data_IF_053156373353
#
_entry.id   IF_053156373353
#
_cell.length_a   1.000
_cell.length_b   1.000
_cell.length_c   1.000
_cell.angle_alpha   90.00
_cell.angle_beta   90.00
_cell.angle_gamma   90.00
#
_symmetry.space_group_name_H-M   'P 1'
#
loop_
_entity.id
_entity.type
_entity.pdbx_description
1 polymer ?
#
# COMPACT_ATOMS: atom_id res chain seq x y z
N UNK A 1 5.19 0.17 -16.24
CA UNK A 1 4.77 1.33 -15.42
C UNK A 1 3.22 1.63 -15.66
N UNK A 2 2.70 1.76 -14.27
CA UNK A 2 1.60 1.67 -14.10
C UNK A 2 1.20 3.43 -12.80
N UNK A 3 -0.37 3.88 -13.37
CA UNK A 3 -0.25 5.24 -12.55
C UNK A 3 -2.02 5.22 -12.17
N UNK A 4 -2.43 5.09 -11.17
CA UNK A 4 -3.99 5.37 -11.10
C UNK A 4 -4.83 6.24 -11.76
N UNK A 5 -5.97 6.11 -12.46
CA UNK A 5 -6.71 6.63 -13.28
C UNK A 5 -7.77 7.58 -12.34
N UNK A 6 -8.59 6.84 -11.24
CA UNK A 6 -9.81 6.96 -10.81
C UNK A 6 -10.31 7.69 -9.47
N UNK A 7 -8.88 8.55 -9.50
CA UNK A 7 -8.59 9.37 -8.10
C UNK A 7 -9.69 10.94 -8.51
N UNK A 8 -9.58 11.10 -9.47
CA UNK A 8 -10.58 12.15 -9.76
C UNK A 8 -10.14 13.76 -9.74
N UNK A 9 -10.65 14.27 -8.44
CA UNK A 9 -10.36 15.29 -8.04
C UNK A 9 -10.24 15.11 -6.54
N UNK A 10 -10.28 13.89 -6.16
CA UNK A 10 -9.97 13.67 -4.40
C UNK A 10 -8.32 13.53 -4.00
N UNK A 11 -7.93 13.11 -4.98
CA UNK A 11 -6.45 13.28 -4.70
C UNK A 11 -5.36 13.84 -6.25
N UNK A 12 -4.22 14.89 -5.69
CA UNK A 12 -3.55 15.06 -6.89
C UNK A 12 -2.20 15.04 -7.02
N UNK A 13 -1.17 14.57 -6.99
CA UNK A 13 0.13 15.16 -7.11
C UNK A 13 0.34 16.37 -7.31
N UNK A 14 0.66 17.24 -7.48
CA UNK A 14 0.70 19.04 -7.65
C UNK A 14 1.88 19.23 -7.92
N UNK A 15 3.07 18.73 -7.53
CA UNK A 15 4.59 19.08 -7.67
C UNK A 15 5.31 18.16 -6.91
N UNK A 16 6.34 17.76 -7.31
CA UNK A 16 7.54 16.86 -6.67
C UNK A 16 8.80 17.40 -6.87
N UNK A 17 9.68 17.20 -6.19
CA UNK A 17 11.38 17.52 -6.38
C UNK A 17 12.17 18.00 -5.14
N UNK A 18 13.10 18.14 -4.56
CA UNK A 18 13.90 18.46 -3.80
C UNK A 18 13.82 17.90 -2.76
N UNK A 19 13.63 16.53 -3.15
CA UNK A 19 13.21 15.64 -1.92
C UNK A 19 12.20 15.77 -1.04
N UNK A 20 10.89 16.19 -1.62
CA UNK A 20 9.68 16.60 -1.16
C UNK A 20 8.63 16.28 -2.06
N UNK A 21 7.23 16.24 -1.40
CA UNK A 21 6.28 16.21 -2.61
C UNK A 21 4.71 17.01 -2.21
N UNK A 22 4.16 17.39 -2.87
CA UNK A 22 3.04 18.31 -2.59
C UNK A 22 2.05 18.08 -3.00
N UNK A 23 1.01 17.39 -2.01
CA UNK A 23 0.28 16.60 -2.73
C UNK A 23 -1.28 17.13 -1.97
N UNK A 24 -2.50 16.82 -2.89
CA UNK A 24 -3.65 17.50 -2.14
C UNK A 24 -4.47 15.86 -2.00
N UNK A 25 -5.18 15.81 -0.48
CA UNK A 25 -6.16 15.04 -0.03
C UNK A 25 -7.55 16.07 -0.08
N UNK A 26 -8.57 15.35 -0.83
CA UNK A 26 -9.93 16.42 -0.53
C UNK A 26 -9.56 17.70 -1.10
N UNK A 27 -10.32 18.15 0.35
CA UNK A 27 -9.61 19.56 0.66
C UNK A 27 -8.32 20.22 0.84
N UNK A 28 -7.32 19.24 1.29
CA UNK A 28 -6.06 19.79 2.21
C UNK A 28 -4.92 19.61 1.33
N UNK A 29 -4.25 20.43 0.91
CA UNK A 29 -2.89 20.34 0.20
C UNK A 29 -1.35 20.13 1.51
N UNK A 30 -0.86 18.84 1.25
CA UNK A 30 0.34 18.25 1.98
C UNK A 30 1.40 18.34 1.59
N UNK A 31 2.20 19.02 2.39
CA UNK A 31 4.19 19.09 1.77
C UNK A 31 4.82 18.02 2.62
N UNK A 32 5.39 16.63 2.36
CA UNK A 32 5.96 15.87 2.92
C UNK A 32 7.06 15.22 2.39
N UNK A 33 8.12 14.78 2.96
CA UNK A 33 9.41 14.49 2.23
C UNK A 33 8.94 13.20 1.16
N UNK A 34 9.88 13.35 0.62
CA UNK A 34 10.35 12.11 -0.86
C UNK A 34 11.37 11.73 -1.09
N UNK A 35 11.85 10.75 -0.77
CA UNK A 35 13.28 10.83 -1.12
C UNK A 35 13.88 10.54 -2.26
N UNK A 36 12.35 9.85 -3.16
CA UNK A 36 13.06 9.61 -4.57
C UNK A 36 13.25 10.69 -5.59
N UNK A 37 12.52 11.81 -5.24
CA UNK A 37 12.04 13.11 -5.81
C UNK A 37 13.61 14.27 -5.57
N UNK A 38 14.30 13.70 -6.30
CA UNK A 38 15.60 14.16 -6.69
C UNK A 38 16.06 15.71 -7.44
N UNK A 39 14.87 15.38 -8.21
CA UNK A 39 14.95 17.15 -9.20
C UNK A 39 14.39 17.66 -8.68
N UNK A 40 14.41 19.37 -9.66
CA UNK A 40 14.27 20.23 -9.22
C UNK A 40 12.53 20.61 -9.20
N UNK A 41 11.80 21.36 -8.01
CA UNK A 41 10.37 21.66 -8.03
C UNK A 41 10.39 22.21 -9.57
N UNK A 42 9.03 22.43 -9.55
CA UNK A 42 8.47 22.95 -10.87
C UNK A 42 8.05 24.33 -10.56
N UNK A 43 7.34 24.26 -9.40
CA UNK A 43 7.03 25.42 -8.73
C UNK A 43 7.96 25.58 -7.49
N UNK A 44 7.79 27.29 -7.84
CA UNK A 44 8.79 28.28 -6.33
C UNK A 44 7.91 27.88 -5.19
N UNK A 45 9.44 28.02 -4.40
CA UNK A 45 9.19 28.04 -2.43
C UNK A 45 8.30 28.39 -2.00
N UNK A 46 7.78 30.09 -2.64
CA UNK A 46 6.32 30.76 -2.15
C UNK A 46 5.50 30.09 -2.74
N UNK A 47 5.14 29.46 -3.75
CA UNK A 47 3.73 28.59 -4.58
C UNK A 47 3.74 27.09 -3.73
N UNK A 48 4.88 26.56 -3.42
CA UNK A 48 4.36 25.58 -2.37
C UNK A 48 4.08 26.05 -0.95
N UNK A 49 4.31 26.77 -0.32
CA UNK A 49 4.10 27.58 0.58
C UNK A 49 2.52 28.31 1.06
N UNK A 50 2.14 28.44 -0.50
CA UNK A 50 0.86 29.33 -0.52
C UNK A 50 0.01 27.94 -0.53
N UNK A 51 0.20 27.02 -1.45
CA UNK A 51 -0.66 25.94 -1.51
C UNK A 51 -0.63 24.91 -0.23
N UNK A 52 0.24 24.98 0.50
CA UNK A 52 0.24 23.85 1.27
C UNK A 52 0.00 24.18 2.54
N UNK A 53 -1.63 23.23 2.84
CA UNK A 53 -2.24 23.39 4.05
C UNK A 53 -1.35 23.20 5.52
N UNK A 54 -0.69 21.87 5.33
CA UNK A 54 0.29 21.11 6.41
C UNK A 54 1.69 21.01 5.75
N UNK A 55 2.66 20.87 6.23
CA UNK A 55 4.28 20.57 6.11
C UNK A 55 4.77 19.95 7.26
N UNK A 56 4.81 18.65 7.04
CA UNK A 56 5.76 17.53 7.91
C UNK A 56 7.46 18.01 7.51
N UNK A 57 7.52 18.21 9.11
CA UNK A 57 9.30 18.73 9.24
C UNK A 57 9.87 17.75 10.19
N UNK A 58 10.55 16.76 9.86
CA UNK A 58 10.94 15.67 10.02
C UNK A 58 11.89 16.07 11.62
N UNK A 59 11.74 15.03 12.64
CA UNK A 59 12.49 15.12 13.93
C UNK A 59 14.35 14.81 13.46
N UNK A 60 14.95 15.47 14.08
CA UNK A 60 16.73 15.14 13.72
C UNK A 60 16.77 13.70 13.97
N UNK A 61 17.36 13.25 13.26
CA UNK A 61 18.11 11.61 13.28
C UNK A 61 16.59 10.79 12.93
N UNK A 62 15.29 11.10 12.22
CA UNK A 62 14.53 10.33 12.12
C UNK A 62 13.80 10.52 10.78
N UNK A 63 13.74 9.02 9.70
CA UNK A 63 13.55 9.46 8.92
C UNK A 63 11.99 9.55 8.48
N UNK A 64 11.13 8.86 9.60
CA UNK A 64 9.92 8.65 9.69
C UNK A 64 8.83 9.84 10.36
N UNK A 65 9.04 10.31 11.06
CA UNK A 65 8.63 10.93 12.59
C UNK A 65 8.55 12.10 13.07
N UNK A 66 8.24 12.62 12.95
CA UNK A 66 8.37 14.64 12.54
C UNK A 66 7.19 15.20 13.52
N UNK A 67 6.87 16.61 13.28
CA UNK A 67 5.27 16.88 13.56
C UNK A 67 5.11 17.88 12.59
N UNK A 68 3.66 17.96 12.02
CA UNK A 68 3.07 18.73 11.14
C UNK A 68 3.20 20.39 11.45
N UNK A 69 3.80 21.08 10.56
CA UNK A 69 3.33 22.83 10.61
C UNK A 69 2.08 22.94 10.06
N UNK A 70 0.24 23.35 10.38
CA UNK A 70 -0.17 23.51 10.24
C UNK A 70 -0.67 25.19 9.72
N UNK A 71 -1.08 25.09 8.66
CA UNK A 71 -1.73 26.45 8.38
C UNK A 71 -3.04 26.39 8.22
N UNK A 72 -3.90 27.38 8.80
CA UNK A 72 -5.23 27.66 9.59
C UNK A 72 -6.22 26.81 9.90
N UNK A 73 -7.37 26.10 9.64
CA UNK A 73 -8.17 25.04 10.05
C UNK A 73 -7.73 23.84 9.13
N UNK A 74 -6.73 23.04 9.68
CA UNK A 74 -7.32 21.72 8.90
C UNK A 74 -7.77 20.97 10.01
N UNK A 75 -8.72 19.86 10.17
CA UNK A 75 -9.07 19.44 11.15
C UNK A 75 -8.36 17.72 11.35
N UNK A 76 -7.90 17.35 12.04
CA UNK A 76 -7.10 16.24 12.77
C UNK A 76 -7.65 14.86 11.65
N UNK A 77 -8.56 14.57 11.40
CA UNK A 77 -8.95 14.06 9.95
C UNK A 77 -10.35 14.29 9.51
N UNK A 78 -10.17 13.64 8.18
CA UNK A 78 -11.05 13.69 7.05
C UNK A 78 -10.99 12.40 6.68
N UNK A 79 -12.35 12.69 5.70
CA UNK A 79 -12.67 11.56 5.13
C UNK A 79 -12.32 11.72 3.32
N UNK A 80 -11.74 10.88 2.55
CA UNK A 80 -11.04 10.55 0.77
C UNK A 80 -11.88 9.64 0.39
N UNK A 81 -13.30 9.78 -0.85
CA UNK A 81 -13.53 9.28 -1.70
C UNK A 81 -12.82 8.03 -2.15
N UNK A 82 -12.95 7.23 -2.73
CA UNK A 82 -12.26 6.51 -4.18
C UNK A 82 -13.48 5.56 -4.83
N UNK A 83 -13.57 5.81 -6.21
CA UNK A 83 -14.84 5.58 -6.82
C UNK A 83 -14.07 5.64 -8.25
N UNK A 84 -14.34 4.17 -8.47
CA UNK A 84 -14.55 3.43 -9.90
C UNK A 84 -15.66 2.77 -10.29
N UNK A 85 -15.28 2.08 -11.41
CA UNK A 85 -16.45 1.48 -12.70
C UNK A 85 -16.81 0.36 -11.24
N UNK A 86 -15.97 -0.44 -10.28
CA UNK A 86 -16.10 -1.37 -9.73
C UNK A 86 -15.89 -0.99 -8.13
N UNK A 87 -15.35 -0.43 -7.64
CA UNK A 87 -15.18 0.08 -6.41
C UNK A 87 -15.65 1.72 -5.68
N UNK A 88 -16.10 1.25 -4.74
CA UNK A 88 -16.52 2.53 -4.00
C UNK A 88 -16.24 2.25 -2.44
N UNK A 89 -15.21 2.73 -2.05
CA UNK A 89 -14.57 3.06 -0.50
C UNK A 89 -14.17 4.45 -0.22
N UNK A 90 -14.15 4.36 1.09
CA UNK A 90 -13.95 5.58 2.05
C UNK A 90 -12.42 5.76 2.62
N UNK A 91 -11.67 6.70 2.47
CA UNK A 91 -10.44 6.64 3.55
C UNK A 91 -10.26 7.67 4.35
N UNK A 92 -10.33 7.47 6.00
CA UNK A 92 -9.68 8.42 6.59
C UNK A 92 -8.18 8.99 6.41
N UNK A 93 -8.18 9.93 6.14
CA UNK A 93 -6.86 11.12 6.03
C UNK A 93 -6.68 11.57 7.56
N UNK A 94 -5.35 11.49 8.22
CA UNK A 94 -5.24 12.27 9.38
C UNK A 94 -3.50 12.59 9.11
N UNK A 95 -3.37 13.91 10.16
CA UNK A 95 -2.30 14.16 10.10
C UNK A 95 -1.43 13.54 11.63
N UNK A 96 -0.15 12.46 11.54
CA UNK A 96 0.08 11.80 12.44
C UNK A 96 1.61 11.99 13.34
N UNK A 97 2.35 11.76 13.91
CA UNK A 97 3.78 12.21 13.84
C UNK A 97 4.29 11.26 13.11
N UNK A 98 4.02 10.06 12.10
CA UNK A 98 4.40 10.50 10.66
C UNK A 98 3.89 11.15 9.68
N UNK A 99 5.29 10.71 9.15
CA UNK A 99 5.16 11.53 7.27
C UNK A 99 3.55 10.95 6.98
N UNK A 100 3.63 9.85 7.06
CA UNK A 100 2.31 9.20 6.28
C UNK A 100 0.93 9.77 6.61
N UNK A 101 0.34 10.00 5.64
CA UNK A 101 -1.10 10.42 6.42
C UNK A 101 -2.55 9.72 5.96
N UNK A 102 -2.08 7.84 5.95
CA UNK A 102 -2.93 7.00 6.06
C UNK A 102 -3.20 6.17 4.72
N UNK A 103 -2.52 6.52 3.71
CA UNK A 103 -3.00 6.65 2.39
C UNK A 103 -1.59 6.82 1.31
N UNK A 104 -1.81 5.55 0.51
CA UNK A 104 -1.09 5.47 -0.59
C UNK A 104 -1.45 5.25 -1.79
N UNK A 105 -1.84 6.73 -2.98
CA UNK A 105 -2.94 6.80 -3.99
C UNK A 105 -2.16 5.69 -4.76
N UNK A 106 -0.98 5.84 -4.67
CA UNK A 106 -0.09 4.54 -6.06
C UNK A 106 -0.71 3.39 -5.71
N UNK A 107 -1.44 3.33 -4.77
CA UNK A 107 -1.70 1.60 -4.68
C UNK A 107 -2.88 1.56 -5.35
N UNK A 108 -3.35 2.36 -5.68
CA UNK A 108 -5.36 2.28 -6.81
C UNK A 108 -4.85 1.75 -7.95
N UNK A 109 -3.69 1.39 -8.54
CA UNK A 109 -3.60 0.28 -9.82
C UNK A 109 -3.54 -1.18 -8.96
N UNK A 110 -3.15 -1.03 -7.80
CA UNK A 110 -3.43 -2.41 -7.77
C UNK A 110 -4.41 -2.72 -7.09
N UNK A 111 -5.87 -2.22 -6.48
CA UNK A 111 -6.72 -2.60 -6.25
C UNK A 111 -7.56 -2.53 -7.63
N UNK A 112 -7.35 -1.77 -8.68
CA UNK A 112 -7.63 -2.07 -9.79
C UNK A 112 -7.77 -3.66 -10.49
N UNK A 113 -6.91 -3.72 -10.48
CA UNK A 113 -6.35 -5.19 -10.62
C UNK A 113 -7.29 -6.49 -10.17
N UNK A 114 -7.15 -5.98 -8.39
CA UNK A 114 -7.67 -7.05 -7.80
C UNK A 114 -9.21 -7.11 -7.81
N UNK A 115 -9.89 -6.24 -8.12
CA UNK A 115 -11.12 -5.58 -8.02
C UNK A 115 -11.59 -6.15 -9.90
N UNK A 116 -10.98 -6.47 -10.74
CA UNK A 116 -10.96 -7.49 -11.88
C UNK A 116 -10.64 -8.74 -11.67
N UNK A 117 -9.72 -9.24 -10.86
CA UNK A 117 -9.05 -10.67 -10.89
C UNK A 117 -10.06 -11.31 -9.83
N UNK A 118 -10.42 -10.88 -8.87
CA UNK A 118 -11.39 -11.51 -7.88
C UNK A 118 -12.40 -12.19 -7.85
N UNK A 119 -13.62 -11.95 -9.73
CA UNK A 119 -14.21 -12.09 -9.48
C UNK A 119 -14.30 -13.16 -10.62
N UNK A 120 -13.65 -13.32 -10.78
CA UNK A 120 -12.69 -14.78 -11.80
C UNK A 120 -12.35 -16.01 -11.20
N UNK A 121 -12.81 -15.81 -9.72
CA UNK A 121 -12.42 -17.27 -8.71
C UNK A 121 -13.07 -18.04 -9.34
N UNK A 122 -13.15 -18.94 -9.18
CA UNK A 122 -14.31 -20.29 -9.55
C UNK A 122 -14.90 -20.50 -7.95
N UNK A 123 -14.14 -20.40 -6.80
CA UNK A 123 -14.55 -20.36 -5.44
C UNK A 123 -15.36 -19.28 -5.08
N UNK A 124 -16.34 -19.25 -4.64
CA UNK A 124 -17.20 -18.75 -4.09
C UNK A 124 -16.56 -18.03 -1.99
N UNK A 125 -16.68 -17.02 -2.14
CA UNK A 125 -15.81 -16.01 -1.17
C UNK A 125 -14.33 -16.74 -1.07
N UNK A 126 -13.63 -16.74 -2.51
CA UNK A 126 -12.25 -16.89 -2.21
C UNK A 126 -11.40 -16.23 -0.70
N UNK A 127 -10.44 -16.77 -0.16
CA UNK A 127 -9.89 -16.31 1.16
C UNK A 127 -8.60 -15.22 0.76
N UNK A 128 -8.28 -14.78 1.09
CA UNK A 128 -7.21 -13.79 0.84
C UNK A 128 -6.41 -13.38 2.57
N UNK A 129 -5.43 -13.25 2.27
CA UNK A 129 -4.50 -12.97 2.92
C UNK A 129 -3.73 -11.28 2.70
N UNK A 130 -3.59 -10.35 3.45
CA UNK A 130 -3.36 -9.38 3.19
C UNK A 130 -1.88 -8.73 4.15
N UNK A 131 -0.49 -8.78 4.13
CA UNK A 131 0.51 -9.18 5.00
C UNK A 131 0.97 -7.71 4.30
N UNK A 132 1.29 -6.90 5.61
CA UNK A 132 1.55 -5.23 6.29
C UNK A 132 0.77 -4.83 5.85
N UNK A 133 -0.42 -4.89 6.07
CA UNK A 133 -1.89 -4.35 5.63
C UNK A 133 -1.93 -3.21 5.90
N UNK A 134 -1.50 -2.12 6.81
CA UNK A 134 -1.53 -0.97 7.15
C UNK A 134 -3.10 -0.76 7.20
N UNK A 135 -3.37 1.04 6.53
CA UNK A 135 -4.99 0.80 6.96
C UNK A 135 -5.68 0.69 5.86
N UNK A 136 -5.25 -0.75 5.37
CA UNK A 136 -6.40 -1.64 4.80
C UNK A 136 -6.87 -1.44 3.18
N UNK A 137 -6.23 -0.75 2.59
CA UNK A 137 -6.59 -0.06 1.34
C UNK A 137 -6.82 -1.68 0.40
N UNK A 138 -5.95 -2.44 0.29
CA UNK A 138 -6.13 -3.91 -0.37
C UNK A 138 -7.36 -4.85 0.33
N UNK A 139 -7.41 -4.80 1.48
CA UNK A 139 -8.00 -5.25 2.81
C UNK A 139 -9.36 -5.10 2.27
N UNK A 140 -9.81 -3.62 2.28
CA UNK A 140 -11.35 -3.51 1.42
C UNK A 140 -11.66 -3.53 0.41
N UNK A 141 -10.60 -3.44 -0.81
CA UNK A 141 -11.19 -4.06 -1.80
C UNK A 141 -11.12 -5.93 -2.30
N UNK A 142 -10.25 -5.89 -1.16
CA UNK A 142 -10.79 -7.91 -1.55
C UNK A 142 -12.29 -8.02 -0.66
N UNK A 143 -12.40 -7.47 0.04
CA UNK A 143 -13.61 -7.39 0.89
C UNK A 143 -14.99 -6.97 -0.45
N UNK A 144 -14.53 -5.85 -0.80
CA UNK A 144 -15.89 -5.24 -1.60
C UNK A 144 -15.88 -6.23 -2.41
N UNK A 145 -15.14 -6.60 -3.18
CA UNK A 145 -15.07 -8.16 -4.23
C UNK A 145 -15.62 -9.10 -3.67
N UNK A 146 -16.33 -9.46 -2.46
CA UNK A 146 -16.89 -10.99 -1.63
C UNK A 146 -15.32 -11.70 -1.49
N UNK A 147 -13.93 -11.59 -1.40
CA UNK A 147 -13.22 -12.21 -0.58
C UNK A 147 -13.48 -12.38 0.72
N UNK A 148 -13.22 -13.80 1.91
CA UNK A 148 -12.90 -13.77 2.70
C UNK A 148 -11.53 -12.97 3.36
N UNK A 149 -11.34 -12.11 4.01
CA UNK A 149 -10.31 -11.37 4.36
C UNK A 149 -9.32 -11.32 5.58
N UNK A 150 -8.50 -11.73 5.21
CA UNK A 150 -7.53 -11.49 6.92
C UNK A 150 -6.10 -10.58 6.82
N UNK A 151 -6.69 -9.65 7.73
CA UNK A 151 -5.85 -8.75 7.62
C UNK A 151 -4.91 -8.61 8.90
N UNK A 152 -3.28 -8.54 8.32
CA UNK A 152 -2.33 -8.69 9.15
C UNK A 152 -1.47 -7.70 8.96
N UNK A 153 -1.25 -6.68 10.52
CA UNK A 153 0.14 -5.89 10.62
C UNK A 153 0.60 -5.68 12.02
N UNK A 154 1.50 -5.13 12.02
CA UNK A 154 1.91 -5.71 13.53
C UNK A 154 1.87 -4.34 14.64
N UNK A 155 1.22 -2.97 13.91
CA UNK A 155 0.73 -1.88 14.91
C UNK A 155 -0.42 -1.87 14.78
N UNK A 156 -0.58 -2.00 16.21
CA UNK A 156 -2.07 -1.84 16.85
C UNK A 156 -3.18 -0.56 16.31
N UNK A 157 -2.48 0.47 16.50
CA UNK A 157 -2.97 1.89 16.11
C UNK A 157 -3.61 1.65 14.52
N UNK A 158 -2.70 1.06 13.37
CA UNK A 158 -3.05 1.24 12.47
C UNK A 158 -4.24 0.11 11.84
N UNK A 159 -4.13 -1.40 12.85
CA UNK A 159 -5.67 -1.65 12.67
C UNK A 159 -6.45 -1.10 13.07
N UNK A 160 -6.88 -0.25 14.15
CA UNK A 160 -7.85 0.56 14.49
C UNK A 160 -8.09 1.69 12.98
N UNK A 161 -6.91 1.83 12.59
CA UNK A 161 -7.48 2.72 11.41
C UNK A 161 -7.96 1.99 10.89
N UNK A 162 -7.36 1.21 9.94
CA UNK A 162 -8.24 0.23 8.80
C UNK A 162 -9.63 -0.08 9.04
N UNK A 163 -9.88 -0.57 10.82
CA UNK A 163 -11.46 -0.87 11.21
C UNK A 163 -12.12 0.35 10.53
N UNK A 164 -11.76 1.95 11.09
CA UNK A 164 -12.75 3.16 10.61
C UNK A 164 -12.78 3.40 9.16
N UNK A 165 -11.81 3.02 8.35
CA UNK A 165 -11.93 2.64 6.95
C UNK A 165 -12.90 1.84 6.35
N UNK A 166 -12.88 0.66 7.09
CA UNK A 166 -13.98 -0.57 7.06
C UNK A 166 -15.25 -0.25 7.10
N UNK A 167 -15.46 0.11 8.01
CA UNK A 167 -17.07 1.35 8.88
C UNK A 167 -17.39 2.44 7.57
N UNK A 168 -16.56 3.29 7.54
CA UNK A 168 -16.86 4.07 6.85
C UNK A 168 -17.25 4.22 5.21
N UNK A 169 -16.35 2.74 4.62
CA UNK A 169 -16.92 2.48 3.83
C UNK A 169 -17.76 0.95 3.25
N UNK A 170 -18.36 1.44 4.37
CA UNK A 170 -20.07 0.46 4.83
C UNK A 170 -19.21 -0.53 4.28
N UNK A 171 -18.22 -1.69 5.06
CA UNK A 171 -18.34 -3.03 4.65
C UNK A 171 -18.19 -3.62 6.58
N UNK A 172 -18.20 -4.82 6.19
CA UNK A 172 -17.81 -5.81 7.45
C UNK A 172 -17.18 -6.99 7.03
N UNK A 173 -16.52 -7.65 8.21
CA UNK A 173 -16.19 -9.17 8.04
C UNK A 173 -14.98 -9.69 7.77
N UNK A 174 -13.92 -8.48 8.15
CA UNK A 174 -12.79 -8.60 7.82
C UNK A 174 -11.76 -9.22 9.37
N UNK A 175 -11.16 -10.32 9.27
CA UNK A 175 -10.53 -10.82 10.31
C UNK A 175 -9.27 -10.01 10.76
N UNK A 176 -9.09 -9.01 11.90
CA UNK A 176 -7.91 -8.09 11.87
C UNK A 176 -6.95 -8.74 13.05
N UNK A 177 -5.98 -9.09 12.52
CA UNK A 177 -4.20 -9.79 13.51
C UNK A 177 -3.41 -8.91 13.22
N UNK A 178 -2.88 -8.58 14.71
CA UNK A 178 -1.79 -7.80 15.31
C UNK A 178 -0.86 -8.51 15.56
N UNK A 179 -0.14 -8.90 14.60
CA UNK A 179 1.10 -10.12 14.51
C UNK A 179 2.19 -9.54 13.27
N UNK A 180 3.67 -10.46 13.55
CA UNK A 180 4.01 -10.12 12.90
C UNK A 180 3.95 -10.97 11.47
N UNK A 181 4.44 -10.57 10.22
CA UNK A 181 3.94 -11.05 8.87
C UNK A 181 4.60 -12.60 9.22
N UNK A 182 5.80 -12.93 8.57
CA UNK A 182 6.40 -13.73 8.40
C UNK A 182 6.17 -15.02 9.78
N UNK A 183 5.63 -14.61 10.79
CA UNK A 183 5.63 -15.99 12.25
C UNK A 183 4.40 -15.96 11.71
N UNK A 184 3.55 -15.20 11.65
CA UNK A 184 2.08 -15.54 10.82
C UNK A 184 1.71 -16.17 10.00
N UNK A 185 2.65 -16.43 8.83
CA UNK A 185 2.51 -17.24 7.06
C UNK A 185 3.19 -18.60 7.87
N UNK A 186 4.04 -18.46 8.92
CA UNK A 186 5.03 -20.16 9.58
C UNK A 186 3.71 -20.76 10.11
N UNK A 187 2.93 -19.77 11.09
CA UNK A 187 1.73 -20.49 11.23
C UNK A 187 0.76 -21.02 10.84
N UNK A 188 0.45 -20.66 9.44
CA UNK A 188 -0.75 -20.64 8.89
C UNK A 188 -0.34 -21.97 8.10
N UNK A 189 1.49 -21.82 7.46
CA UNK A 189 2.09 -23.18 7.02
C UNK A 189 1.57 -24.44 7.80
N UNK A 190 1.90 -24.10 8.83
CA UNK A 190 1.89 -25.60 10.11
C UNK A 190 0.51 -26.11 10.12
N UNK A 191 -0.54 -25.47 10.04
CA UNK A 191 -2.17 -25.66 10.36
C UNK A 191 -2.19 -26.09 9.33
N UNK A 192 -2.12 -26.08 7.66
CA UNK A 192 -2.18 -26.74 6.35
C UNK A 192 -2.93 -25.89 5.76
N UNK A 193 -3.28 -24.17 6.48
CA UNK A 193 -4.30 -23.31 5.45
C UNK A 193 -3.38 -22.56 4.20
N UNK A 194 -4.76 -22.33 3.25
CA UNK A 194 -4.24 -21.98 2.14
C UNK A 194 -5.22 -21.02 1.82
N UNK A 195 -4.42 -19.88 0.86
CA UNK A 195 -4.91 -18.95 0.66
C UNK A 195 -5.23 -18.47 -1.08
N UNK A 196 -6.15 -18.23 -1.50
CA UNK A 196 -6.62 -17.94 -2.63
C UNK A 196 -5.87 -16.48 -3.03
N UNK A 197 -5.74 -15.79 -2.46
CA UNK A 197 -4.56 -14.59 -2.69
C UNK A 197 -4.40 -14.06 -1.76
N UNK A 198 -2.84 -14.05 -1.96
CA UNK A 198 -1.60 -13.10 -0.80
C UNK A 198 -1.58 -11.98 -1.30
N UNK A 199 -1.42 -10.85 -0.48
CA UNK A 199 -0.79 -9.53 -0.68
C UNK A 199 0.04 -9.03 0.13
N UNK A 200 1.40 -8.61 -0.59
CA UNK A 200 2.42 -8.39 0.25
C UNK A 200 3.20 -6.95 0.06
N UNK A 201 2.94 -6.46 1.06
CA UNK A 201 3.09 -4.45 0.81
C UNK A 201 4.52 -4.49 2.06
N UNK A 202 5.89 -5.50 1.90
CA UNK A 202 6.88 -5.20 3.06
C UNK A 202 7.45 -4.08 2.93
N UNK A 203 7.56 -2.97 4.21
CA UNK A 203 8.40 -2.11 4.29
C UNK A 203 9.74 -2.55 4.61
N UNK A 204 10.92 -1.54 3.99
CA UNK A 204 12.54 -1.90 4.29
C UNK A 204 12.87 -1.86 5.95
N UNK A 205 12.25 -1.37 6.44
CA UNK A 205 12.15 -1.63 8.27
C UNK A 205 10.89 -1.61 8.57
N UNK A 206 11.32 -2.55 9.65
CA UNK A 206 9.89 -2.54 10.68
C UNK A 206 10.29 -3.30 11.60
N UNK A 207 9.57 -3.43 13.24
CA UNK A 207 9.05 -4.24 14.17
C UNK A 207 8.01 -4.33 14.08
N UNK A 208 7.97 -5.97 14.75
CA UNK A 208 6.36 -6.78 15.04
C UNK A 208 6.61 -6.61 16.60
N UNK A 209 5.02 -6.68 17.09
CA UNK A 209 4.56 -6.39 18.43
C UNK A 209 5.45 -6.84 19.56
N UNK A 210 6.17 -8.27 19.29
CA UNK A 210 6.44 -8.45 20.31
C UNK A 210 8.32 -8.19 20.48
N UNK A 211 8.58 -7.49 19.60
CA UNK A 211 9.91 -6.34 19.08
C UNK A 211 10.88 -7.54 17.83
N UNK A 212 10.55 -8.23 17.11
CA UNK A 212 10.34 -8.78 15.93
C UNK A 212 11.28 -7.65 15.71
N UNK A 213 12.65 -7.94 14.51
CA UNK A 213 12.88 -7.12 13.84
C UNK A 213 13.18 -7.45 12.19
N UNK A 214 11.83 -6.79 11.03
CA UNK A 214 12.31 -7.00 9.91
C UNK A 214 12.95 -5.99 9.21
N UNK A 215 13.88 -6.66 8.24
CA UNK A 215 14.62 -5.87 7.21
C UNK A 215 14.50 -6.55 5.94
N UNK A 216 14.05 -5.45 5.20
CA UNK A 216 13.42 -6.25 3.96
C UNK A 216 14.57 -7.52 2.79
N UNK A 217 15.62 -6.81 2.43
CA UNK A 217 16.80 -7.66 2.13
C UNK A 217 17.52 -8.93 2.80
N UNK A 218 16.95 -8.80 4.11
CA UNK A 218 17.68 -10.11 4.52
C UNK A 218 16.27 -11.05 4.79
N UNK A 219 15.11 -10.93 4.61
CA UNK A 219 14.32 -11.34 5.10
C UNK A 219 12.81 -11.68 4.12
N UNK A 220 13.18 -11.31 2.73
CA UNK A 220 11.82 -10.89 1.91
C UNK A 220 11.78 -12.67 1.23
N UNK A 221 13.23 -13.02 1.04
CA UNK A 221 13.25 -14.76 0.49
C UNK A 221 12.67 -15.76 1.02
N UNK A 222 13.15 -15.48 2.85
CA UNK A 222 12.30 -16.50 3.39
C UNK A 222 10.80 -16.22 4.25
N UNK A 223 10.28 -15.23 3.59
CA UNK A 223 8.97 -14.80 3.67
C UNK A 223 7.93 -15.35 2.47
N UNK A 224 8.53 -15.09 1.35
CA UNK A 224 7.95 -15.39 -0.06
C UNK A 224 7.94 -17.33 -0.28
N UNK A 225 9.25 -17.42 0.15
CA UNK A 225 9.19 -19.30 0.51
C UNK A 225 8.19 -19.79 1.25
N UNK A 226 7.69 -19.26 2.73
CA UNK A 226 6.46 -19.43 3.64
C UNK A 226 5.19 -19.29 3.33
N UNK A 227 5.71 -18.08 1.73
CA UNK A 227 3.78 -17.68 1.33
C UNK A 227 3.40 -19.15 0.30
N UNK A 228 4.46 -19.22 -0.34
CA UNK A 228 4.65 -20.45 -1.30
C UNK A 228 3.82 -21.89 -0.68
N UNK A 229 4.03 -22.30 0.73
CA UNK A 229 2.96 -23.23 1.39
C UNK A 229 2.12 -23.13 1.58
N UNK A 230 1.34 -21.61 1.49
CA UNK A 230 0.34 -21.44 2.04
C UNK A 230 -1.02 -21.03 0.61
N UNK A 231 -0.20 -20.58 -0.27
CA UNK A 231 -0.77 -20.84 -1.70
C UNK A 231 -1.35 -21.35 -2.66
N UNK A 232 -3.01 -21.28 -2.85
CA UNK A 232 -3.42 -22.29 -3.38
C UNK A 232 -3.07 -22.74 -4.36
N UNK A 233 -2.81 -24.15 -4.63
CA UNK A 233 -2.28 -24.51 -5.57
C UNK A 233 -3.16 -24.76 -6.71
N UNK A 234 -4.28 -24.85 -7.25
CA UNK A 234 -4.85 -25.01 -7.95
C UNK A 234 -5.31 -23.58 -8.41
N UNK A 235 -5.60 -22.66 -8.02
CA UNK A 235 -6.13 -21.42 -8.34
C UNK A 235 -5.56 -20.18 -7.47
N UNK A 236 -4.95 -19.25 -7.67
CA UNK A 236 -4.30 -17.96 -7.03
C UNK A 236 -4.31 -16.76 -7.47
N UNK A 237 -3.96 -15.80 -6.61
CA UNK A 237 -3.70 -14.31 -6.80
C UNK A 237 -2.59 -14.29 -5.97
N UNK A 238 -1.68 -13.58 -6.84
CA UNK A 238 -0.23 -13.04 -5.98
C UNK A 238 0.43 -11.81 -6.26
N UNK A 239 -0.10 -10.79 -5.28
CA UNK A 239 0.61 -9.39 -5.74
C UNK A 239 1.43 -8.95 -4.19
N UNK A 240 2.98 -8.76 -5.20
CA UNK A 240 3.88 -8.07 -4.06
C UNK A 240 3.75 -6.37 -4.95
N UNK A 241 4.01 -5.46 -3.46
CA UNK A 241 4.62 -4.23 -3.88
C UNK A 241 5.51 -3.91 -2.95
N UNK A 242 6.82 -3.49 -3.77
CA UNK A 242 8.37 -3.37 -2.95
C UNK A 242 8.65 -1.51 -2.81
N UNK A 243 8.36 -1.08 -1.82
CA UNK A 243 9.22 0.57 -1.75
C UNK A 243 10.27 0.60 -0.80
N UNK A 244 11.71 0.72 -1.71
CA UNK A 244 13.24 0.69 -1.28
C UNK A 244 13.41 1.11 -2.35
N UNK A 245 14.91 1.63 -2.23
CA UNK A 245 15.48 2.74 -3.47
C UNK A 245 16.76 1.32 -3.62
N UNK A 246 16.80 0.11 -3.21
CA UNK A 246 17.07 -0.54 -3.91
C UNK A 246 16.86 -2.05 -4.86
N UNK A 247 15.65 -1.83 -4.58
CA UNK A 247 14.58 -3.07 -5.61
C UNK A 247 14.23 -2.31 -6.64
N UNK A 248 14.89 -2.44 -7.86
CA UNK A 248 14.34 -2.45 -9.04
C UNK A 248 13.37 -3.47 -9.72
N UNK A 249 12.57 -3.11 -10.94
CA UNK A 249 11.77 -4.03 -11.03
C UNK A 249 12.06 -5.91 -11.12
N UNK A 250 13.17 -5.60 -11.98
CA UNK A 250 14.33 -7.02 -12.26
C UNK A 250 14.77 -7.78 -11.22
N UNK A 251 15.09 -7.22 -9.76
CA UNK A 251 15.26 -7.33 -8.51
C UNK A 251 14.26 -8.85 -8.27
N UNK A 252 13.14 -8.24 -8.53
CA UNK A 252 11.58 -8.07 -7.99
C UNK A 252 11.49 -9.68 -8.37
N UNK A 253 11.75 -9.51 -10.06
CA UNK A 253 11.08 -10.57 -11.15
C UNK A 253 12.34 -11.85 -10.83
N UNK A 254 13.30 -11.79 -10.23
CA UNK A 254 14.05 -12.47 -10.53
C UNK A 254 13.99 -13.28 -8.90
N UNK A 255 13.50 -12.78 -8.20
CA UNK A 255 13.21 -13.42 -6.49
C UNK A 255 12.03 -14.21 -6.87
N UNK A 256 10.84 -13.59 -7.45
CA UNK A 256 9.57 -14.07 -7.47
C UNK A 256 10.03 -15.55 -8.96
N UNK A 257 10.42 -15.63 -9.48
CA UNK A 257 10.61 -16.67 -10.83
C UNK A 257 11.62 -17.48 -10.14
N UNK A 258 12.60 -17.53 -8.85
CA UNK A 258 13.39 -18.09 -8.04
C UNK A 258 12.55 -19.31 -7.36
N UNK A 259 11.22 -18.59 -6.75
CA UNK A 259 10.64 -19.33 -5.77
C UNK A 259 9.49 -19.45 -6.53
N UNK A 260 8.68 -19.08 -7.44
CA UNK A 260 7.19 -19.49 -7.30
C UNK A 260 7.08 -19.81 -9.21
N UNK A 261 6.26 -20.67 -9.74
CA UNK A 261 5.92 -21.11 -11.05
C UNK A 261 5.08 -19.81 -11.91
N UNK A 262 5.77 -19.08 -12.05
CA UNK A 262 5.24 -17.61 -12.84
C UNK A 262 4.36 -17.93 -13.91
N UNK A 263 3.18 -17.19 -13.97
CA UNK A 263 2.63 -17.92 -15.41
C UNK A 263 2.74 -16.88 -16.04
N UNK A 264 2.51 -17.01 -17.29
CA UNK A 264 3.07 -15.70 -18.57
C UNK A 264 2.43 -14.69 -18.73
N UNK A 265 0.73 -14.79 -17.75
CA UNK A 265 0.47 -13.35 -17.85
C UNK A 265 1.03 -12.82 -16.40
N UNK A 266 1.98 -12.98 -16.15
CA UNK A 266 2.72 -12.29 -14.46
C UNK A 266 2.68 -11.06 -14.97
N UNK A 267 2.44 -9.24 -14.45
CA UNK A 267 2.72 -8.46 -14.74
C UNK A 267 3.89 -7.81 -13.54
N UNK A 268 4.97 -7.23 -14.07
CA UNK A 268 5.45 -6.43 -13.07
C UNK A 268 5.94 -4.97 -13.56
N UNK A 269 6.50 -3.90 -13.02
CA UNK A 269 6.79 -2.70 -13.49
C UNK A 269 7.11 -1.77 -11.68
N UNK A 270 7.10 -0.61 -12.41
CA UNK A 270 6.64 0.01 -11.52
C UNK A 270 5.10 1.04 -10.93
N UNK A 271 5.44 1.24 -9.98
CA UNK A 271 4.00 2.22 -9.50
C UNK A 271 4.46 3.38 -9.93
N UNK A 272 3.45 4.74 -10.67
CA UNK A 272 4.19 6.31 -10.20
C UNK A 272 2.54 7.06 -10.11
N UNK A 273 3.37 8.66 -9.17
CA UNK A 273 2.09 9.67 -10.16
C UNK A 273 3.04 10.85 -10.75
N UNK A 274 2.02 11.00 -11.74
CA UNK A 274 2.22 12.18 -12.41
C UNK A 274 2.13 13.53 -11.73
N UNK A 275 2.87 14.29 -11.01
CA UNK A 275 2.55 15.81 -10.90
C UNK A 275 1.76 16.91 -12.23
N UNK A 276 2.08 17.91 -11.82
CA UNK A 276 0.87 18.71 -12.49
C UNK A 276 2.30 19.20 -14.02
N UNK A 277 3.28 19.11 -13.86
CA UNK A 277 4.71 19.34 -14.91
C UNK A 277 5.06 17.98 -15.67
N UNK A 278 3.79 16.72 -15.97
CA UNK A 278 4.24 15.69 -16.13
C UNK A 278 5.50 14.91 -15.61
N UNK A 279 5.76 15.34 -14.48
CA UNK A 279 7.03 14.37 -13.78
C UNK A 279 6.29 13.49 -13.17
N UNK A 280 7.64 11.96 -13.76
CA UNK A 280 6.92 10.77 -13.05
C UNK A 280 7.66 10.49 -12.00
N UNK A 281 6.79 10.71 -10.55
CA UNK A 281 7.30 10.05 -9.73
C UNK A 281 7.18 8.54 -9.00
N UNK A 282 8.29 7.83 -8.83
CA UNK A 282 7.58 6.60 -8.94
C UNK A 282 7.95 6.11 -7.65
N UNK A 283 6.98 5.26 -7.19
CA UNK A 283 6.82 4.77 -5.82
C UNK A 283 6.18 3.36 -5.63
N UNK A 284 7.25 2.43 -6.03
CA UNK A 284 7.18 1.68 -5.81
C UNK A 284 7.53 0.19 -6.66
N UNK A 285 7.97 -0.53 -6.77
CA UNK A 285 7.86 -1.82 -7.73
C UNK A 285 6.75 -2.70 -7.32
N UNK A 286 5.82 -3.47 -8.38
CA UNK A 286 5.04 -4.21 -7.95
C UNK A 286 5.26 -5.36 -9.26
N UNK A 287 4.87 -7.02 -8.91
CA UNK A 287 4.51 -8.18 -9.09
C UNK A 287 3.71 -8.66 -9.38
N UNK A 288 2.53 -8.96 -10.19
CA UNK A 288 0.95 -9.20 -9.73
C UNK A 288 0.74 -10.64 -10.83
N UNK A 289 -0.24 -11.47 -10.49
CA UNK A 289 -0.75 -12.32 -11.36
C UNK A 289 -1.87 -13.02 -10.44
N UNK A 290 -2.74 -13.54 -11.74
CA UNK A 290 -3.58 -14.28 -11.04
C UNK A 290 -3.52 -16.27 -11.99
N UNK A 291 -3.09 -16.55 -11.41
CA UNK A 291 -3.16 -18.46 -11.75
C UNK A 291 -4.18 -18.90 -11.45
N UNK A 292 -4.37 -20.05 -12.87
CA UNK A 292 -5.54 -21.28 -12.72
C UNK A 292 -5.31 -22.27 -13.35
N UNK A 293 -5.12 -23.72 -13.03
CA UNK A 293 -4.97 -24.76 -13.69
C UNK A 293 -5.56 -25.16 -14.62
#
# INVERSE_FOLDING_TARGET
METPQFWGNNYQLIDSGGFEKLEKFGEFTVRRPEPQAIWAKSLSEADWQKLSHAHFKKEKGSQERGQWEVKGKVPDKWFMPYQSDRLNLSFKISLSSFKHVGLFPEQASNWEFLAEKIPLFQKANPKFLNLFAYTGGASLVCRQMGAEVTHVDSVKPVLSWARENMEVSKLDGIRWMAEDALKFVKREARRGNYYQGILLDPPAYGRGPDGEKWVLEEQIEDLLLSVKEILDPEEHLLLSNVYSLGFSTLVVENLMNGIFDVPSNAESGELYLNDNSDKKLPLGVFHRYYYQV
#
